data_IF_323098342739
#
_entry.id   IF_323098342739
#
_cell.length_a   1.000
_cell.length_b   1.000
_cell.length_c   1.000
_cell.angle_alpha   90.00
_cell.angle_beta   90.00
_cell.angle_gamma   90.00
#
_symmetry.space_group_name_H-M   'P 1'
#
loop_
_entity.id
_entity.type
_entity.pdbx_description
1 polymer ?
2 non-polymer ?
3 non-polymer ?
4 non-polymer ?
5 water ?
#
# COMPACT_ATOMS: atom_id res chain seq x y z
N UNK A 1 12.29 -21.99 1.22
CA UNK A 1 12.08 -20.71 1.90
C UNK A 1 11.23 -19.75 1.08
N UNK A 2 10.67 -18.74 1.74
CA UNK A 2 9.70 -17.83 1.09
C UNK A 2 10.37 -16.90 0.07
N UNK A 3 9.59 -16.37 -0.86
CA UNK A 3 10.09 -15.35 -1.79
C UNK A 3 8.92 -14.55 -2.34
N UNK A 4 9.20 -13.37 -2.91
CA UNK A 4 8.11 -12.60 -3.48
C UNK A 4 7.48 -13.33 -4.66
N UNK A 5 8.30 -14.08 -5.40
CA UNK A 5 7.77 -14.92 -6.48
C UNK A 5 6.77 -15.95 -5.98
N UNK A 6 7.07 -16.58 -4.85
CA UNK A 6 6.18 -17.59 -4.28
C UNK A 6 4.87 -16.97 -3.84
N UNK A 7 4.97 -15.82 -3.18
CA UNK A 7 3.79 -15.08 -2.76
C UNK A 7 2.93 -14.74 -3.97
N UNK A 8 3.56 -14.25 -5.03
CA UNK A 8 2.82 -13.95 -6.25
C UNK A 8 2.13 -15.19 -6.80
N UNK A 9 2.84 -16.29 -6.87
CA UNK A 9 2.22 -17.54 -7.34
C UNK A 9 1.03 -17.98 -6.50
N UNK A 10 1.16 -17.87 -5.19
CA UNK A 10 0.07 -18.27 -4.30
C UNK A 10 -1.12 -17.33 -4.51
N UNK A 11 -0.82 -16.04 -4.54
CA UNK A 11 -1.87 -15.04 -4.69
C UNK A 11 -2.66 -15.21 -6.00
N UNK A 12 -1.98 -15.46 -7.11
CA UNK A 12 -2.61 -15.50 -8.44
C UNK A 12 -3.68 -16.58 -8.53
N UNK A 13 -3.44 -17.68 -7.81
CA UNK A 13 -4.38 -18.78 -7.85
C UNK A 13 -5.07 -18.96 -6.51
N UNK A 14 -5.01 -17.92 -5.67
CA UNK A 14 -5.55 -18.03 -4.31
C UNK A 14 -7.07 -18.09 -4.24
N UNK A 15 -7.61 -19.02 -3.45
CA UNK A 15 -9.05 -19.07 -3.20
C UNK A 15 -9.35 -19.14 -1.69
N UNK A 16 -8.54 -18.42 -0.91
CA UNK A 16 -8.60 -18.50 0.55
C UNK A 16 -9.68 -17.64 1.20
N UNK A 17 -10.27 -16.70 0.47
CA UNK A 17 -11.49 -16.04 0.97
C UNK A 17 -12.49 -15.87 -0.16
N UNK A 18 -13.67 -15.35 0.15
CA UNK A 18 -14.73 -15.36 -0.86
C UNK A 18 -14.51 -14.35 -1.98
N UNK A 19 -13.49 -13.48 -1.84
CA UNK A 19 -13.25 -12.47 -2.87
C UNK A 19 -12.78 -13.09 -4.19
N UNK A 20 -12.19 -14.28 -4.10
CA UNK A 20 -11.64 -14.91 -5.30
C UNK A 20 -12.68 -15.04 -6.42
N UNK A 21 -13.94 -15.29 -6.07
CA UNK A 21 -14.97 -15.58 -7.06
C UNK A 21 -15.30 -14.37 -7.93
N UNK A 22 -14.89 -13.18 -7.50
CA UNK A 22 -15.33 -11.96 -8.15
C UNK A 22 -14.27 -11.36 -9.08
N UNK A 23 -13.08 -11.93 -9.11
CA UNK A 23 -11.96 -11.25 -9.77
C UNK A 23 -11.74 -11.66 -11.21
N UNK A 24 -11.06 -10.79 -11.96
CA UNK A 24 -10.46 -11.17 -13.23
C UNK A 24 -9.02 -11.59 -12.95
N UNK A 25 -8.30 -10.77 -12.20
CA UNK A 25 -6.95 -11.10 -11.77
C UNK A 25 -6.74 -10.69 -10.31
N UNK A 26 -6.11 -11.57 -9.51
CA UNK A 26 -5.63 -11.15 -8.20
C UNK A 26 -4.51 -10.16 -8.42
N UNK A 27 -4.20 -9.37 -7.39
CA UNK A 27 -3.20 -8.33 -7.53
C UNK A 27 -2.11 -8.51 -6.50
N UNK A 28 -1.05 -9.26 -6.83
CA UNK A 28 -0.06 -9.58 -5.79
C UNK A 28 0.84 -8.41 -5.38
N UNK A 29 0.99 -7.42 -6.28
CA UNK A 29 1.87 -6.30 -5.99
C UNK A 29 3.12 -6.35 -6.87
N UNK A 30 3.88 -5.27 -6.92
CA UNK A 30 5.04 -5.28 -7.83
C UNK A 30 6.05 -4.25 -7.41
N UNK A 31 7.29 -4.44 -7.87
CA UNK A 31 8.32 -3.46 -7.64
C UNK A 31 9.61 -4.09 -7.16
N UNK A 32 10.47 -3.24 -6.63
CA UNK A 32 11.84 -3.62 -6.29
C UNK A 32 11.90 -4.38 -4.98
N UNK A 33 12.48 -5.59 -4.97
CA UNK A 33 12.55 -6.39 -3.74
C UNK A 33 13.42 -5.76 -2.67
N UNK A 34 14.29 -4.84 -3.03
CA UNK A 34 15.06 -4.13 -2.00
C UNK A 34 14.64 -2.65 -1.89
N UNK A 35 13.38 -2.36 -2.21
CA UNK A 35 12.84 -1.00 -2.10
C UNK A 35 13.04 -0.46 -0.71
N UNK A 36 13.45 0.80 -0.62
CA UNK A 36 13.47 1.48 0.67
C UNK A 36 12.06 1.95 1.03
N UNK A 37 11.24 2.18 0.00
CA UNK A 37 9.88 2.65 0.24
C UNK A 37 8.83 1.65 -0.30
N UNK A 38 7.93 1.25 0.58
CA UNK A 38 6.87 0.31 0.26
C UNK A 38 5.52 0.99 0.46
N UNK A 39 4.69 1.04 -0.59
CA UNK A 39 3.36 1.62 -0.51
C UNK A 39 2.34 0.53 -0.34
N UNK A 40 1.43 0.74 0.59
CA UNK A 40 0.38 -0.23 0.82
C UNK A 40 -0.99 0.43 0.73
N UNK A 41 -1.78 0.04 -0.28
CA UNK A 41 -3.12 0.54 -0.43
C UNK A 41 -4.14 -0.37 0.22
N UNK A 42 -5.41 -0.09 -0.05
CA UNK A 42 -6.51 -0.83 0.54
C UNK A 42 -6.80 -2.17 -0.16
N UNK A 43 -7.52 -2.10 -1.26
CA UNK A 43 -7.81 -3.27 -2.07
C UNK A 43 -7.84 -2.78 -3.49
N UNK A 44 -7.74 -3.69 -4.46
CA UNK A 44 -7.77 -3.28 -5.87
C UNK A 44 -9.10 -2.67 -6.28
N UNK A 45 -9.05 -1.71 -7.19
CA UNK A 45 -10.25 -1.25 -7.87
C UNK A 45 -10.45 -1.96 -9.19
N UNK A 46 -11.34 -1.45 -10.04
CA UNK A 46 -11.70 -2.20 -11.24
C UNK A 46 -10.57 -2.27 -12.26
N UNK A 47 -9.78 -1.21 -12.42
CA UNK A 47 -8.68 -1.25 -13.38
C UNK A 47 -7.57 -2.18 -12.90
N UNK A 48 -7.31 -2.16 -11.60
CA UNK A 48 -6.30 -3.05 -11.00
C UNK A 48 -6.69 -4.51 -11.20
N UNK A 49 -7.96 -4.80 -11.00
CA UNK A 49 -8.51 -6.13 -11.21
C UNK A 49 -8.28 -6.53 -12.68
N UNK A 50 -8.58 -5.61 -13.61
CA UNK A 50 -8.44 -5.94 -15.02
C UNK A 50 -6.97 -6.21 -15.42
N UNK A 51 -6.06 -5.45 -14.83
CA UNK A 51 -4.64 -5.55 -15.22
C UNK A 51 -3.85 -6.52 -14.35
N UNK A 52 -4.36 -6.84 -13.17
CA UNK A 52 -3.61 -7.65 -12.23
C UNK A 52 -2.45 -6.88 -11.59
N UNK A 53 -2.55 -5.56 -11.53
CA UNK A 53 -1.48 -4.68 -11.05
C UNK A 53 -2.06 -3.62 -10.12
N UNK A 54 -1.29 -3.17 -9.14
CA UNK A 54 -1.80 -2.20 -8.18
C UNK A 54 -1.72 -0.77 -8.71
N UNK A 55 -2.63 0.10 -8.29
CA UNK A 55 -2.60 1.52 -8.62
C UNK A 55 -2.34 1.79 -10.11
N UNK A 56 -3.29 1.37 -10.95
CA UNK A 56 -3.19 1.67 -12.39
C UNK A 56 -4.37 2.54 -12.88
N UNK A 57 -5.31 2.85 -12.01
CA UNK A 57 -6.43 3.68 -12.44
C UNK A 57 -6.04 5.15 -12.40
N UNK A 58 -7.05 6.03 -12.38
CA UNK A 58 -6.81 7.46 -12.24
C UNK A 58 -6.07 7.74 -10.93
N UNK A 59 -6.45 7.04 -9.88
CA UNK A 59 -5.83 7.23 -8.58
C UNK A 59 -4.36 6.80 -8.67
N UNK A 60 -4.12 5.69 -9.34
CA UNK A 60 -2.76 5.18 -9.53
C UNK A 60 -1.89 6.10 -10.37
N UNK A 61 -2.49 6.74 -11.37
CA UNK A 61 -1.74 7.67 -12.20
C UNK A 61 -1.31 8.86 -11.36
N UNK A 62 -2.19 9.33 -10.49
CA UNK A 62 -1.79 10.39 -9.55
C UNK A 62 -0.66 9.95 -8.62
N UNK A 63 -0.77 8.73 -8.09
CA UNK A 63 0.31 8.18 -7.25
C UNK A 63 1.63 8.18 -8.00
N UNK A 64 1.58 7.65 -9.22
CA UNK A 64 2.77 7.61 -10.06
C UNK A 64 3.39 9.00 -10.22
N UNK A 65 2.55 9.99 -10.48
CA UNK A 65 3.03 11.35 -10.69
C UNK A 65 3.73 11.87 -9.42
N UNK A 66 3.11 11.64 -8.27
CA UNK A 66 3.70 12.13 -7.03
C UNK A 66 5.01 11.42 -6.72
N UNK A 67 5.05 10.12 -6.96
CA UNK A 67 6.28 9.38 -6.77
C UNK A 67 7.39 9.92 -7.68
N UNK A 68 7.05 10.17 -8.93
CA UNK A 68 8.02 10.73 -9.88
C UNK A 68 8.39 12.18 -9.56
N UNK A 69 7.40 13.04 -9.37
CA UNK A 69 7.70 14.46 -9.31
C UNK A 69 8.15 14.91 -7.92
N UNK A 70 7.63 14.27 -6.87
CA UNK A 70 7.97 14.70 -5.50
C UNK A 70 9.06 13.83 -4.87
N UNK A 71 8.94 12.52 -5.00
CA UNK A 71 9.97 11.64 -4.45
C UNK A 71 11.17 11.54 -5.39
N UNK A 72 10.95 11.75 -6.69
CA UNK A 72 12.02 11.67 -7.67
C UNK A 72 12.34 10.22 -8.06
N UNK A 73 11.32 9.37 -8.07
CA UNK A 73 11.55 7.93 -8.28
C UNK A 73 10.68 7.38 -9.41
N UNK A 74 11.15 6.31 -10.06
CA UNK A 74 10.28 5.55 -10.93
C UNK A 74 9.56 4.47 -10.11
N UNK A 75 8.43 3.97 -10.61
CA UNK A 75 7.71 2.97 -9.85
C UNK A 75 8.54 1.71 -9.66
N UNK A 76 9.45 1.41 -10.59
CA UNK A 76 10.21 0.17 -10.45
C UNK A 76 11.34 0.30 -9.43
N UNK A 77 11.41 1.46 -8.77
CA UNK A 77 12.32 1.62 -7.63
C UNK A 77 11.65 1.44 -6.29
N UNK A 78 10.32 1.34 -6.28
CA UNK A 78 9.62 1.16 -5.02
C UNK A 78 8.84 -0.13 -5.06
N UNK A 79 8.17 -0.47 -3.96
CA UNK A 79 7.32 -1.66 -3.98
C UNK A 79 5.91 -1.22 -3.66
N UNK A 80 4.94 -1.70 -4.42
CA UNK A 80 3.56 -1.24 -4.25
C UNK A 80 2.64 -2.43 -4.12
N UNK A 81 1.82 -2.45 -3.09
CA UNK A 81 0.87 -3.53 -2.97
C UNK A 81 -0.38 -3.06 -2.18
N UNK A 82 -1.19 -4.01 -1.76
CA UNK A 82 -2.44 -3.71 -1.05
C UNK A 82 -2.64 -4.68 0.09
N UNK A 83 -3.37 -4.27 1.12
CA UNK A 83 -3.57 -5.14 2.27
C UNK A 83 -4.46 -6.32 1.87
N UNK A 84 -5.43 -6.10 0.98
CA UNK A 84 -6.25 -7.15 0.42
C UNK A 84 -5.99 -7.18 -1.08
N UNK A 85 -5.84 -8.36 -1.67
CA UNK A 85 -5.30 -8.41 -3.04
C UNK A 85 -6.29 -8.81 -4.14
N UNK A 86 -7.58 -8.90 -3.78
CA UNK A 86 -8.64 -9.09 -4.76
C UNK A 86 -9.71 -8.01 -4.58
N UNK A 87 -10.33 -7.60 -5.68
CA UNK A 87 -11.30 -6.51 -5.61
C UNK A 87 -12.59 -6.98 -4.93
N UNK A 88 -13.01 -6.30 -3.85
CA UNK A 88 -14.26 -6.67 -3.20
C UNK A 88 -15.43 -6.45 -4.15
N UNK A 89 -16.51 -7.24 -4.01
CA UNK A 89 -17.66 -7.11 -4.89
C UNK A 89 -18.30 -5.73 -4.76
N UNK A 90 -18.66 -5.13 -5.89
CA UNK A 90 -19.37 -3.87 -5.91
C UNK A 90 -18.53 -2.78 -5.25
N UNK A 91 -17.22 -3.02 -5.20
CA UNK A 91 -16.24 -2.11 -4.63
C UNK A 91 -16.51 -1.72 -3.18
N UNK A 92 -17.14 -2.62 -2.42
CA UNK A 92 -17.31 -2.35 -1.00
C UNK A 92 -15.93 -2.40 -0.35
N UNK A 93 -15.88 -2.02 0.92
CA UNK A 93 -14.66 -2.20 1.71
C UNK A 93 -14.49 -3.69 1.96
N UNK A 94 -13.24 -4.15 2.15
CA UNK A 94 -13.07 -5.55 2.55
C UNK A 94 -13.62 -5.82 3.95
N UNK A 95 -13.99 -7.07 4.20
CA UNK A 95 -14.50 -7.48 5.51
C UNK A 95 -13.37 -8.04 6.37
N UNK A 96 -13.60 -8.11 7.68
CA UNK A 96 -12.56 -8.52 8.61
C UNK A 96 -12.02 -9.90 8.26
N UNK A 97 -12.90 -10.81 7.86
CA UNK A 97 -12.46 -12.15 7.50
C UNK A 97 -11.59 -12.11 6.23
N UNK A 98 -11.78 -11.09 5.41
CA UNK A 98 -11.01 -10.99 4.16
C UNK A 98 -9.64 -10.39 4.47
N UNK A 99 -9.63 -9.36 5.30
CA UNK A 99 -8.36 -8.80 5.74
C UNK A 99 -7.56 -9.86 6.50
N UNK A 100 -8.26 -10.64 7.33
CA UNK A 100 -7.64 -11.72 8.08
C UNK A 100 -7.09 -12.80 7.15
N UNK A 101 -7.84 -13.11 6.10
CA UNK A 101 -7.41 -14.15 5.16
C UNK A 101 -6.19 -13.72 4.36
N UNK A 102 -6.17 -12.46 3.94
CA UNK A 102 -5.22 -12.00 2.94
C UNK A 102 -3.98 -11.38 3.55
N UNK A 103 -4.13 -10.73 4.70
CA UNK A 103 -3.02 -9.96 5.25
C UNK A 103 -1.73 -10.76 5.48
N UNK A 104 -1.79 -12.10 5.70
CA UNK A 104 -0.48 -12.77 5.85
C UNK A 104 0.39 -12.65 4.61
N UNK A 105 -0.21 -12.45 3.44
CA UNK A 105 0.59 -12.22 2.24
C UNK A 105 1.40 -10.95 2.39
N UNK A 106 0.74 -9.91 2.88
CA UNK A 106 1.40 -8.64 3.13
C UNK A 106 2.46 -8.79 4.21
N UNK A 107 2.19 -9.54 5.27
CA UNK A 107 3.19 -9.71 6.34
C UNK A 107 4.43 -10.34 5.74
N UNK A 108 4.20 -11.33 4.88
CA UNK A 108 5.31 -12.06 4.26
C UNK A 108 6.12 -11.14 3.35
N UNK A 109 5.42 -10.24 2.65
CA UNK A 109 6.08 -9.30 1.76
C UNK A 109 6.94 -8.33 2.57
N UNK A 110 6.39 -7.85 3.69
CA UNK A 110 7.16 -6.94 4.54
C UNK A 110 8.38 -7.67 5.08
N UNK A 111 8.19 -8.94 5.45
CA UNK A 111 9.28 -9.74 6.05
C UNK A 111 10.46 -9.86 5.10
N UNK A 112 10.15 -9.98 3.81
CA UNK A 112 11.16 -10.18 2.78
C UNK A 112 11.82 -8.85 2.43
N UNK A 113 11.02 -7.81 2.22
CA UNK A 113 11.57 -6.55 1.73
C UNK A 113 12.25 -5.73 2.83
N UNK A 114 11.64 -5.71 4.01
CA UNK A 114 12.13 -4.93 5.14
C UNK A 114 12.47 -3.50 4.73
N UNK A 115 11.46 -2.76 4.24
CA UNK A 115 11.69 -1.42 3.74
C UNK A 115 12.10 -0.46 4.86
N UNK A 116 12.76 0.64 4.47
CA UNK A 116 13.03 1.74 5.42
C UNK A 116 11.73 2.43 5.86
N UNK A 117 10.82 2.56 4.89
CA UNK A 117 9.58 3.30 5.09
C UNK A 117 8.40 2.53 4.51
N UNK A 118 7.33 2.41 5.30
CA UNK A 118 6.05 1.94 4.77
C UNK A 118 5.05 3.10 4.73
N UNK A 119 4.58 3.43 3.55
CA UNK A 119 3.60 4.47 3.37
C UNK A 119 2.24 3.77 3.26
N UNK A 120 1.37 4.04 4.21
CA UNK A 120 0.06 3.41 4.19
C UNK A 120 -0.94 4.42 3.63
N UNK A 121 -1.52 4.06 2.50
CA UNK A 121 -2.40 4.95 1.75
C UNK A 121 -3.84 4.68 2.11
N UNK A 122 -4.40 5.45 3.04
CA UNK A 122 -5.78 5.26 3.42
C UNK A 122 -6.02 4.57 4.74
N UNK A 123 -7.28 4.59 5.18
CA UNK A 123 -7.58 4.17 6.54
C UNK A 123 -7.45 2.68 6.76
N UNK A 124 -7.72 1.86 5.74
CA UNK A 124 -7.72 0.41 5.97
C UNK A 124 -6.31 -0.13 6.12
N UNK A 125 -5.43 0.25 5.21
CA UNK A 125 -4.06 -0.21 5.29
C UNK A 125 -3.38 0.37 6.54
N UNK A 126 -3.68 1.63 6.84
CA UNK A 126 -3.12 2.27 8.02
C UNK A 126 -3.56 1.53 9.28
N UNK A 127 -4.87 1.28 9.41
CA UNK A 127 -5.35 0.56 10.59
C UNK A 127 -4.75 -0.84 10.70
N UNK A 128 -4.53 -1.51 9.56
CA UNK A 128 -3.94 -2.84 9.61
C UNK A 128 -2.50 -2.78 10.16
N UNK A 129 -1.71 -1.91 9.56
CA UNK A 129 -0.31 -1.81 9.96
C UNK A 129 -0.21 -1.33 11.40
N UNK A 130 -1.02 -0.34 11.77
CA UNK A 130 -1.07 0.05 13.20
C UNK A 130 -1.37 -1.14 14.11
N UNK A 131 -2.26 -2.04 13.70
CA UNK A 131 -2.56 -3.20 14.53
C UNK A 131 -1.36 -4.12 14.68
N UNK A 132 -0.58 -4.26 13.62
CA UNK A 132 0.63 -5.08 13.69
C UNK A 132 1.69 -4.40 14.56
N UNK A 133 1.72 -3.07 14.51
CA UNK A 133 2.65 -2.31 15.33
C UNK A 133 2.28 -2.35 16.78
N UNK A 134 0.99 -2.42 17.06
CA UNK A 134 0.50 -2.25 18.41
C UNK A 134 0.33 -0.78 18.73
N UNK A 135 0.18 0.03 17.68
CA UNK A 135 -0.13 1.46 17.81
C UNK A 135 -1.64 1.72 17.73
N UNK A 136 -2.13 2.54 18.65
CA UNK A 136 -3.54 2.88 18.68
C UNK A 136 -3.98 3.63 17.42
N UNK A 137 -5.07 3.19 16.82
CA UNK A 137 -5.60 3.87 15.62
C UNK A 137 -6.89 4.56 15.91
N UNK A 138 -6.93 5.88 15.67
CA UNK A 138 -8.13 6.67 15.89
C UNK A 138 -8.86 6.87 14.57
N UNK A 139 -8.30 7.70 13.70
CA UNK A 139 -8.79 7.87 12.34
C UNK A 139 -7.64 8.29 11.43
N UNK A 140 -7.82 8.11 10.13
CA UNK A 140 -6.79 8.49 9.16
C UNK A 140 -6.57 9.99 9.24
N UNK A 141 -7.63 10.76 9.46
CA UNK A 141 -7.47 12.22 9.56
C UNK A 141 -6.55 12.59 10.73
N UNK A 142 -6.63 11.80 11.80
CA UNK A 142 -5.91 12.14 13.02
C UNK A 142 -4.47 11.63 12.99
N UNK A 143 -4.22 10.57 12.23
CA UNK A 143 -2.85 10.04 12.24
C UNK A 143 -2.05 10.35 11.00
N UNK A 144 -2.71 10.81 9.93
CA UNK A 144 -1.98 11.01 8.66
C UNK A 144 -0.92 12.09 8.83
N UNK A 145 0.16 11.98 8.07
CA UNK A 145 1.15 13.06 8.01
C UNK A 145 2.23 13.02 9.07
N UNK A 146 2.22 11.97 9.88
CA UNK A 146 3.18 11.81 10.95
C UNK A 146 3.95 10.55 10.73
N UNK A 147 5.20 10.50 11.21
CA UNK A 147 5.98 9.28 11.12
C UNK A 147 5.88 8.50 12.43
N UNK A 148 5.78 7.17 12.33
CA UNK A 148 5.74 6.28 13.49
C UNK A 148 6.86 5.27 13.36
N UNK A 149 7.61 5.05 14.43
CA UNK A 149 8.69 4.08 14.35
C UNK A 149 8.21 2.71 14.76
N UNK A 150 8.36 1.75 13.86
CA UNK A 150 7.95 0.39 14.10
C UNK A 150 9.21 -0.43 14.30
N UNK A 151 9.46 -0.86 15.55
CA UNK A 151 10.57 -1.77 15.77
C UNK A 151 10.14 -3.13 15.25
N UNK A 152 10.85 -3.60 14.23
CA UNK A 152 10.48 -4.78 13.46
C UNK A 152 11.68 -5.70 13.30
N UNK A 153 11.69 -6.84 13.99
CA UNK A 153 12.85 -7.73 13.95
C UNK A 153 14.07 -6.91 14.34
N UNK A 154 15.09 -6.91 13.49
CA UNK A 154 16.34 -6.23 13.86
C UNK A 154 16.31 -4.76 13.44
N UNK A 155 15.25 -4.35 12.74
CA UNK A 155 15.22 -3.02 12.12
C UNK A 155 14.17 -2.09 12.74
N UNK A 156 14.34 -0.78 12.53
CA UNK A 156 13.25 0.18 12.72
C UNK A 156 12.65 0.51 11.35
N UNK A 157 11.34 0.29 11.20
CA UNK A 157 10.65 0.65 9.96
C UNK A 157 9.85 1.91 10.27
N UNK A 158 10.01 2.93 9.42
CA UNK A 158 9.19 4.13 9.58
C UNK A 158 7.85 3.96 8.89
N UNK A 159 6.77 4.08 9.66
CA UNK A 159 5.42 4.00 9.06
C UNK A 159 4.86 5.40 8.92
N UNK A 160 4.38 5.71 7.71
CA UNK A 160 3.90 7.03 7.40
C UNK A 160 2.53 6.98 6.74
N UNK A 161 1.46 7.23 7.50
CA UNK A 161 0.13 7.15 6.90
C UNK A 161 -0.23 8.41 6.15
N UNK A 162 -0.97 8.27 5.06
CA UNK A 162 -1.52 9.45 4.39
C UNK A 162 -2.86 9.06 3.76
N UNK A 163 -3.52 10.01 3.11
CA UNK A 163 -4.76 9.69 2.41
C UNK A 163 -4.52 8.78 1.20
N UNK A 164 -5.57 8.07 0.79
CA UNK A 164 -5.48 7.31 -0.47
C UNK A 164 -5.56 8.30 -1.61
N UNK A 165 -4.77 8.10 -2.68
CA UNK A 165 -4.74 9.10 -3.76
C UNK A 165 -6.09 9.28 -4.46
N UNK A 166 -6.96 8.29 -4.40
CA UNK A 166 -8.29 8.45 -4.99
C UNK A 166 -9.03 9.58 -4.29
N UNK A 167 -8.76 9.76 -3.01
CA UNK A 167 -9.44 10.83 -2.28
C UNK A 167 -8.98 12.18 -2.79
N UNK A 168 -7.79 12.23 -3.39
CA UNK A 168 -7.24 13.51 -3.83
C UNK A 168 -7.64 13.89 -5.26
N UNK A 169 -8.29 12.98 -5.98
CA UNK A 169 -8.61 13.20 -7.39
C UNK A 169 -9.45 14.45 -7.65
N UNK A 170 -10.51 14.65 -6.85
CA UNK A 170 -11.42 15.76 -7.11
C UNK A 170 -11.51 16.70 -5.91
N UNK A 171 -10.42 16.79 -5.15
CA UNK A 171 -10.36 17.61 -3.96
C UNK A 171 -9.01 18.29 -3.87
N UNK A 172 -8.93 19.53 -4.37
CA UNK A 172 -7.65 20.25 -4.50
C UNK A 172 -6.90 20.41 -3.18
N UNK A 173 -7.62 20.66 -2.10
CA UNK A 173 -6.96 20.95 -0.84
C UNK A 173 -6.37 19.67 -0.28
N UNK A 174 -7.14 18.59 -0.36
CA UNK A 174 -6.68 17.29 0.08
C UNK A 174 -5.49 16.83 -0.78
N UNK A 175 -5.49 17.18 -2.06
CA UNK A 175 -4.37 16.83 -2.91
C UNK A 175 -3.13 17.64 -2.50
N UNK A 176 -3.32 18.88 -2.06
CA UNK A 176 -2.18 19.68 -1.61
C UNK A 176 -1.59 19.10 -0.32
N UNK A 177 -2.45 18.51 0.51
CA UNK A 177 -2.02 17.86 1.76
C UNK A 177 -1.26 16.56 1.47
N UNK A 178 -1.78 15.81 0.52
CA UNK A 178 -1.10 14.58 0.08
C UNK A 178 0.28 14.91 -0.50
N UNK A 179 0.35 15.96 -1.30
CA UNK A 179 1.63 16.38 -1.88
C UNK A 179 2.62 16.77 -0.79
N UNK A 180 2.14 17.47 0.24
CA UNK A 180 3.00 17.90 1.34
C UNK A 180 3.44 16.67 2.11
N UNK A 181 2.53 15.72 2.26
CA UNK A 181 2.87 14.44 2.90
C UNK A 181 3.96 13.71 2.12
N UNK A 182 3.85 13.70 0.79
CA UNK A 182 4.90 13.09 -0.02
C UNK A 182 6.23 13.85 0.10
N UNK A 183 6.16 15.15 0.29
CA UNK A 183 7.39 15.89 0.56
C UNK A 183 8.03 15.41 1.88
N UNK A 184 7.23 15.14 2.90
CA UNK A 184 7.80 14.69 4.17
C UNK A 184 8.38 13.29 4.00
N UNK A 185 7.73 12.48 3.16
CA UNK A 185 8.21 11.12 2.87
C UNK A 185 9.58 11.19 2.17
N UNK A 186 9.73 12.17 1.28
CA UNK A 186 11.00 12.47 0.63
C UNK A 186 12.09 12.70 1.67
N UNK A 187 11.83 13.61 2.60
CA UNK A 187 12.80 13.98 3.62
C UNK A 187 13.18 12.75 4.43
N UNK A 188 12.17 11.95 4.81
CA UNK A 188 12.45 10.74 5.57
C UNK A 188 13.35 9.79 4.78
N UNK A 189 13.06 9.66 3.49
CA UNK A 189 13.80 8.73 2.65
C UNK A 189 15.27 9.12 2.49
N UNK A 190 15.55 10.40 2.36
CA UNK A 190 16.92 10.82 2.07
C UNK A 190 17.77 11.05 3.33
N UNK A 191 17.12 11.12 4.50
CA UNK A 191 17.81 11.34 5.77
C UNK A 191 18.37 10.04 6.36
N UNK A 192 19.67 10.03 6.72
CA UNK A 192 20.35 8.84 7.25
C UNK A 192 19.60 8.09 8.34
#
# INVERSE_FOLDING_TARGET
>A
MDSLEKIKEEVISCKKCKLWQFRTNAVPGEGYPKAEIMFVGEAPGENEDKEGRPFVGAAGKLLTQMIKEILGLERDQVFITNVVKCRPPNNRDPEEDEITACSPYLDRQIDIIMPKIIVTLGRHSTKYIFSKMGENFSSITKVRGKSYVWKYKEKEIIVFPTYHPAAALYNPNLRKILEEDFKKIRELAITPKR
#
